data_IF_981557878296
#
_entry.id   IF_981557878296
#
_cell.length_a   1.000
_cell.length_b   1.000
_cell.length_c   1.000
_cell.angle_alpha   90.00
_cell.angle_beta   90.00
_cell.angle_gamma   90.00
#
_symmetry.space_group_name_H-M   'P 1'
#
loop_
_entity.id
_entity.type
_entity.pdbx_description
1 polymer ?
#
# COMPACT_ATOMS: atom_id res chain seq x y z
N UNK A 1 7.76 -14.18 -21.93
CA UNK A 1 8.23 -13.15 -20.77
C UNK A 1 9.75 -14.13 -20.11
N UNK A 2 11.08 -13.82 -20.50
CA UNK A 2 11.68 -15.03 -19.91
C UNK A 2 13.01 -13.98 -19.48
N UNK A 3 13.05 -12.57 -19.04
CA UNK A 3 13.80 -11.65 -18.79
C UNK A 3 14.28 -12.12 -16.84
N UNK A 4 15.29 -12.72 -17.10
CA UNK A 4 15.97 -12.79 -15.46
C UNK A 4 16.40 -11.16 -15.06
N UNK A 5 16.74 -11.24 -13.66
CA UNK A 5 17.25 -9.99 -13.55
C UNK A 5 17.83 -10.42 -11.98
N UNK A 6 18.97 -10.17 -11.82
CA UNK A 6 19.95 -10.26 -10.59
C UNK A 6 19.32 -9.99 -8.94
N UNK A 7 19.69 -10.64 -7.91
CA UNK A 7 19.34 -10.14 -6.97
C UNK A 7 20.41 -10.22 -6.24
N UNK A 8 20.60 -10.03 -4.77
CA UNK A 8 22.16 -9.55 -4.12
C UNK A 8 21.34 -10.04 -2.63
N UNK A 9 23.00 -10.20 -1.90
CA UNK A 9 22.74 -10.55 -0.37
C UNK A 9 22.34 -9.03 0.19
N UNK A 10 22.46 -9.19 1.53
CA UNK A 10 21.91 -7.98 2.37
C UNK A 10 23.11 -6.91 2.03
N UNK A 11 23.49 -5.93 1.92
CA UNK A 11 24.03 -4.57 1.97
C UNK A 11 24.83 -4.92 1.00
N UNK A 12 25.36 -6.19 -0.10
CA UNK A 12 26.38 -6.18 -0.99
C UNK A 12 25.91 -5.66 -2.35
N UNK A 13 26.87 -5.71 -3.22
CA UNK A 13 26.72 -5.54 -4.37
C UNK A 13 27.15 -6.78 -4.99
N UNK A 14 27.50 -7.74 -4.61
CA UNK A 14 27.83 -9.24 -4.89
C UNK A 14 26.43 -9.60 -5.46
N UNK A 15 26.43 -10.21 -6.99
CA UNK A 15 25.21 -11.41 -7.28
C UNK A 15 24.93 -12.30 -6.84
N UNK A 16 24.05 -12.69 -6.11
CA UNK A 16 23.66 -13.64 -5.05
C UNK A 16 22.77 -14.74 -6.50
N UNK A 17 22.04 -14.64 -7.46
CA UNK A 17 21.42 -15.14 -8.54
C UNK A 17 20.78 -14.27 -9.18
N UNK A 18 20.18 -14.99 -10.61
CA UNK A 18 19.16 -14.74 -11.19
C UNK A 18 17.90 -15.12 -10.93
N UNK A 19 16.27 -13.80 -11.07
CA UNK A 19 15.17 -14.82 -10.93
C UNK A 19 14.21 -13.89 -11.92
N UNK A 20 13.57 -14.90 -12.40
CA UNK A 20 12.15 -14.42 -13.32
C UNK A 20 11.21 -13.54 -12.25
N UNK A 21 10.82 -12.11 -12.54
CA UNK A 21 9.45 -11.52 -11.56
C UNK A 21 8.01 -12.26 -12.17
N UNK A 22 7.37 -13.37 -11.38
CA UNK A 22 6.38 -13.88 -11.49
C UNK A 22 5.38 -12.91 -10.77
N UNK A 23 5.25 -12.68 -10.36
CA UNK A 23 4.73 -11.32 -9.56
C UNK A 23 4.08 -11.80 -8.28
N UNK A 24 3.36 -10.99 -7.55
CA UNK A 24 2.95 -11.06 -5.97
C UNK A 24 4.09 -11.01 -4.75
N UNK A 25 3.90 -12.06 -3.87
CA UNK A 25 4.82 -11.66 -2.54
C UNK A 25 4.82 -9.65 -1.79
N UNK A 26 4.25 -8.75 -2.37
CA UNK A 26 3.92 -7.80 -1.66
C UNK A 26 3.17 -7.67 -0.46
N UNK A 27 3.47 -6.70 0.24
CA UNK A 27 3.03 -6.11 1.27
C UNK A 27 2.28 -4.59 1.53
N UNK A 28 1.26 -4.50 1.50
CA UNK A 28 0.38 -3.48 1.53
C UNK A 28 -0.47 -3.32 3.03
N UNK A 29 0.21 -2.66 4.29
CA UNK A 29 -0.42 -2.39 5.38
C UNK A 29 -0.83 -0.63 5.22
N UNK A 30 -2.25 -0.87 6.28
CA UNK A 30 -2.19 0.62 6.18
C UNK A 30 -2.29 2.02 5.13
N UNK A 31 -2.93 1.28 4.14
CA UNK A 31 -3.10 2.13 3.14
C UNK A 31 -4.75 2.75 2.66
N UNK A 32 -4.11 3.90 1.82
CA UNK A 32 -5.92 4.56 1.41
C UNK A 32 -5.06 4.21 -0.04
N UNK A 33 -6.48 3.53 -0.53
CA UNK A 33 -6.92 2.81 -2.14
C UNK A 33 -7.79 4.08 -2.63
N UNK A 34 -8.07 4.73 -3.19
CA UNK A 34 -9.02 5.66 -3.97
C UNK A 34 -9.28 5.13 -5.39
N UNK A 35 -10.76 4.32 -5.80
CA UNK A 35 -10.95 4.28 -7.12
C UNK A 35 -11.50 5.67 -7.66
N UNK A 36 -11.84 4.94 -9.15
CA UNK A 36 -12.79 6.20 -10.12
C UNK A 36 -14.58 6.22 -9.57
N UNK A 37 -15.10 5.57 -8.91
CA UNK A 37 -16.21 5.08 -8.78
C UNK A 37 -17.11 4.33 -9.15
N UNK A 38 -16.17 3.49 -9.92
CA UNK A 38 -16.26 2.07 -10.94
C UNK A 38 -16.77 0.97 -10.01
N UNK A 39 -17.03 -0.36 -9.88
CA UNK A 39 -16.82 -1.35 -9.50
C UNK A 39 -17.13 -2.19 -10.88
N UNK A 40 -16.04 -2.87 -11.15
CA UNK A 40 -16.03 -3.59 -11.79
C UNK A 40 -16.52 -4.89 -11.98
N UNK A 41 -17.49 -5.73 -12.82
CA UNK A 41 -17.95 -7.10 -12.87
C UNK A 41 -17.19 -7.82 -12.85
N UNK A 42 -17.45 -8.81 -12.81
CA UNK A 42 -16.34 -10.47 -12.83
C UNK A 42 -15.83 -10.79 -14.36
N UNK A 43 -16.92 -10.37 -15.17
CA UNK A 43 -16.56 -10.09 -16.63
C UNK A 43 -15.85 -9.80 -17.28
N UNK A 44 -15.72 -8.15 -16.37
CA UNK A 44 -14.91 -7.07 -16.75
C UNK A 44 -13.12 -7.01 -15.92
N UNK A 45 -13.22 -7.94 -15.05
CA UNK A 45 -11.73 -8.44 -14.35
C UNK A 45 -11.65 -9.33 -15.10
N UNK A 46 -12.49 -10.35 -15.89
CA UNK A 46 -11.26 -11.63 -16.42
C UNK A 46 -10.64 -12.49 -15.76
N UNK A 47 -10.29 -13.45 -16.51
CA UNK A 47 -9.45 -14.21 -15.83
C UNK A 47 -7.76 -13.81 -15.53
N UNK A 48 -7.76 -13.22 -14.33
CA UNK A 48 -6.67 -12.23 -13.96
C UNK A 48 -5.12 -13.37 -13.67
N UNK A 49 -5.21 -14.67 -13.66
CA UNK A 49 -3.93 -15.50 -13.92
C UNK A 49 -3.73 -14.91 -15.62
N UNK A 50 -4.52 -14.86 -16.31
CA UNK A 50 -4.21 -15.06 -17.89
C UNK A 50 -3.74 -13.83 -18.13
N UNK A 51 -4.12 -12.61 -17.72
CA UNK A 51 -4.13 -11.14 -18.06
C UNK A 51 -2.31 -10.53 -17.31
N UNK A 52 -1.81 -10.20 -18.51
CA UNK A 52 -0.04 -9.72 -18.24
C UNK A 52 -0.16 -8.39 -18.09
N UNK A 53 -1.71 -7.73 -18.23
CA UNK A 53 -1.41 -6.15 -17.62
C UNK A 53 -3.01 -6.15 -17.01
N UNK A 54 -3.26 -5.38 -15.87
CA UNK A 54 -3.91 -5.05 -14.99
C UNK A 54 -4.28 -4.13 -14.94
N UNK A 55 -5.04 -3.04 -15.10
CA UNK A 55 -5.53 -1.87 -14.60
C UNK A 55 -6.53 -1.89 -13.55
N UNK A 56 -5.88 -1.72 -12.21
CA UNK A 56 -7.14 -1.96 -11.02
C UNK A 56 -6.72 -0.90 -9.96
N UNK A 57 -8.16 -0.52 -9.69
CA UNK A 57 -8.28 0.13 -8.42
C UNK A 57 -8.58 -0.73 -6.88
N UNK A 58 -7.12 -0.16 -6.36
CA UNK A 58 -6.93 -1.53 -4.95
C UNK A 58 -6.14 -3.09 -5.42
N UNK A 59 -6.40 -3.52 -4.29
CA UNK A 59 -5.53 -5.00 -4.61
C UNK A 59 -6.09 -6.14 -5.28
N UNK A 60 -7.13 -5.76 -5.61
CA UNK A 60 -7.88 -6.83 -6.68
C UNK A 60 -7.18 -7.67 -8.03
N UNK A 61 -6.67 -6.43 -8.80
CA UNK A 61 -5.38 -6.83 -9.42
C UNK A 61 -3.93 -8.10 -9.17
N UNK A 62 -4.32 -7.77 -8.30
CA UNK A 62 -2.98 -9.05 -7.79
C UNK A 62 -3.62 -10.80 -7.47
N UNK A 63 -4.82 -10.32 -7.44
CA UNK A 63 -5.45 -11.61 -6.92
C UNK A 63 -4.80 -13.19 -8.10
N UNK A 64 -4.58 -12.86 -9.26
CA UNK A 64 -3.95 -13.59 -10.70
C UNK A 64 -2.53 -13.74 -10.07
N UNK A 65 -2.17 -13.80 -9.15
CA UNK A 65 -0.49 -13.55 -9.26
C UNK A 65 0.38 -14.61 -8.24
N UNK A 66 1.12 -15.09 -8.60
CA UNK A 66 1.75 -16.57 -8.57
C UNK A 66 2.13 -16.20 -7.03
N UNK A 67 2.50 -15.52 -6.50
CA UNK A 67 2.39 -15.68 -4.81
C UNK A 67 1.75 -14.54 -4.27
N UNK A 68 1.17 -15.13 -3.17
CA UNK A 68 0.22 -14.26 -2.59
C UNK A 68 0.75 -12.94 -1.96
N UNK A 69 -0.57 -12.04 -1.59
CA UNK A 69 0.24 -10.65 -1.02
C UNK A 69 -0.58 -10.55 0.75
N UNK A 70 0.92 -9.62 1.50
CA UNK A 70 0.22 -10.20 2.52
C UNK A 70 -0.28 -8.32 2.91
N UNK A 71 -1.62 -8.33 2.76
CA UNK A 71 -2.01 -7.57 3.26
C UNK A 71 -3.32 -7.10 4.24
N UNK A 72 -3.52 -6.03 5.14
CA UNK A 72 -4.33 -5.48 6.54
C UNK A 72 -4.46 -4.00 6.34
N UNK A 73 -5.29 -3.64 7.12
CA UNK A 73 -5.39 -2.23 7.50
C UNK A 73 -5.87 -0.96 6.32
N UNK A 74 -5.85 -2.03 5.22
CA UNK A 74 -5.87 -1.25 3.97
C UNK A 74 -7.52 -0.16 4.39
N UNK A 75 -7.84 0.87 3.65
CA UNK A 75 -9.41 1.58 3.80
C UNK A 75 -9.30 1.65 1.95
N UNK A 76 -10.38 1.17 1.15
CA UNK A 76 -10.86 1.48 0.52
C UNK A 76 -11.86 2.20 0.19
N UNK A 77 -11.69 3.01 -0.96
CA UNK A 77 -12.67 4.73 -1.07
C UNK A 77 -13.21 4.55 -2.69
N UNK A 78 -14.07 4.86 -2.91
CA UNK A 78 -14.68 5.33 -3.89
C UNK A 78 -14.36 4.19 -5.78
N UNK A 79 -15.35 2.74 -4.90
CA UNK A 79 -14.93 2.49 -6.01
C UNK A 79 -13.84 1.28 -5.72
N UNK A 80 -12.74 1.76 -5.47
CA UNK A 80 -11.47 0.91 -5.51
C UNK A 80 -11.46 -0.70 -4.13
N UNK A 81 -11.16 -1.48 -4.47
CA UNK A 81 -11.41 -3.09 -4.05
C UNK A 81 -10.15 -4.11 -3.35
N UNK A 82 -10.24 -4.35 -2.22
CA UNK A 82 -9.45 -5.55 -1.90
C UNK A 82 -9.38 -6.73 -2.44
N UNK A 83 -8.25 -7.20 -2.42
CA UNK A 83 -7.72 -9.01 -2.61
C UNK A 83 -8.44 -9.38 -1.93
N UNK A 84 -8.48 -10.73 -2.87
CA UNK A 84 -9.58 -11.56 -2.21
C UNK A 84 -8.49 -12.09 -0.69
N UNK A 85 -7.55 -12.74 -0.50
CA UNK A 85 -7.11 -13.12 0.35
C UNK A 85 -6.59 -11.99 2.02
N UNK A 86 -7.08 -10.77 1.63
CA UNK A 86 -7.44 -9.68 2.50
C UNK A 86 -8.48 -9.81 3.55
N UNK A 87 -8.28 -9.83 4.79
CA UNK A 87 -9.39 -10.39 5.52
C UNK A 87 -8.88 -8.79 6.81
N UNK A 88 -8.46 -7.90 6.83
CA UNK A 88 -8.71 -7.23 8.17
C UNK A 88 -8.80 -5.41 6.90
N UNK A 89 -9.56 -5.15 5.99
CA UNK A 89 -9.52 -3.95 5.54
C UNK A 89 -10.99 -3.13 6.30
N UNK A 90 -11.27 -1.87 5.73
CA UNK A 90 -12.06 -1.17 5.56
C UNK A 90 -12.89 -0.62 4.37
N UNK A 91 -14.50 -1.07 3.90
CA UNK A 91 -14.70 -0.31 2.46
C UNK A 91 -15.57 0.82 2.55
N UNK A 92 -15.39 2.28 1.89
CA UNK A 92 -16.22 3.22 1.70
C UNK A 92 -16.13 3.50 0.35
N UNK A 93 -16.79 2.77 -0.31
CA UNK A 93 -17.37 2.56 -1.71
C UNK A 93 -17.73 3.59 -2.27
N UNK A 94 -18.87 4.28 -1.63
CA UNK A 94 -19.11 5.97 -2.15
C UNK A 94 -18.62 6.75 -1.98
N UNK A 95 -17.56 6.87 -1.08
CA UNK A 95 -17.19 8.17 -0.77
C UNK A 95 -16.01 8.50 -1.53
N UNK A 96 -15.90 9.75 -2.88
CA UNK A 96 -14.56 10.15 -3.16
C UNK A 96 -14.34 11.20 -2.21
N UNK A 97 -12.76 11.17 -2.08
CA UNK A 97 -12.26 12.03 -1.35
C UNK A 97 -11.73 13.54 -2.31
N UNK A 98 -12.17 13.31 -3.50
CA UNK A 98 -11.59 14.39 -4.43
C UNK A 98 -10.44 15.01 -4.28
N UNK A 99 -9.32 14.08 -3.86
CA UNK A 99 -8.21 14.66 -4.14
C UNK A 99 -7.36 15.07 -5.05
N UNK A 100 -6.46 16.13 -4.67
CA UNK A 100 -5.84 17.24 -5.74
C UNK A 100 -4.44 17.53 -4.97
N UNK A 101 -3.57 18.04 -5.60
CA UNK A 101 -2.78 18.21 -5.37
C UNK A 101 -2.32 19.84 -5.81
N UNK A 102 -2.35 21.06 -5.29
CA UNK A 102 -2.36 22.09 -5.83
C UNK A 102 -0.78 22.72 -5.16
N UNK A 103 -0.04 23.61 -6.29
CA UNK A 103 0.97 24.11 -6.24
C UNK A 103 0.18 26.16 -6.03
N UNK A 104 0.61 26.65 -5.01
CA UNK A 104 0.80 27.90 -4.57
C UNK A 104 2.11 28.73 -4.18
N UNK A 105 2.44 29.38 -4.62
CA UNK A 105 3.93 30.10 -4.43
C UNK A 105 5.15 29.11 -4.13
N UNK A 106 5.06 27.98 -4.97
CA UNK A 106 6.63 26.86 -4.57
C UNK A 106 6.48 26.25 -3.09
N UNK A 107 4.46 26.31 -3.04
CA UNK A 107 4.63 25.52 -1.86
C UNK A 107 3.09 24.03 -2.38
N UNK A 108 3.12 23.07 -2.06
CA UNK A 108 2.83 21.91 -2.41
C UNK A 108 1.58 21.96 -1.74
N UNK A 109 0.26 21.25 -1.87
CA UNK A 109 -0.62 21.43 -0.26
C UNK A 109 -1.88 20.18 -1.23
N UNK A 110 -1.95 19.52 -0.34
CA UNK A 110 -3.13 18.15 -0.41
C UNK A 110 -3.94 18.42 -0.12
N UNK A 111 -5.17 18.84 -0.81
CA UNK A 111 -7.01 18.74 -0.71
C UNK A 111 -7.41 17.28 -0.91
N UNK A 112 -8.18 17.59 0.10
CA UNK A 112 -9.24 16.13 -0.06
C UNK A 112 -10.44 16.74 1.09
N UNK A 113 -11.40 15.12 1.11
CA UNK A 113 -12.09 15.78 1.54
C UNK A 113 -12.40 14.58 2.44
N UNK A 114 -12.86 14.16 3.93
CA UNK A 114 -12.92 13.08 4.49
C UNK A 114 -14.47 13.35 5.40
N UNK A 115 -16.05 12.59 5.45
CA UNK A 115 -16.87 12.69 5.52
C UNK A 115 -16.60 12.22 7.23
N UNK A 116 -15.67 11.23 7.59
CA UNK A 116 -16.11 10.39 8.50
C UNK A 116 -13.99 10.34 8.86
N UNK A 117 -13.99 10.32 10.26
CA UNK A 117 -12.58 10.08 10.90
C UNK A 117 -11.93 8.52 10.27
N UNK A 118 -10.62 8.18 10.13
CA UNK A 118 -10.01 7.19 9.36
C UNK A 118 -10.16 6.04 10.69
N UNK A 119 -10.69 4.94 10.17
CA UNK A 119 -10.54 3.54 10.87
C UNK A 119 -9.46 2.81 11.17
N UNK A 120 -8.94 3.05 12.75
CA UNK A 120 -7.69 2.41 13.07
C UNK A 120 -7.51 0.83 13.99
N UNK A 121 -9.23 0.29 13.93
CA UNK A 121 -9.44 -0.74 14.10
C UNK A 121 -8.73 -2.37 13.82
N UNK A 122 -8.41 -2.06 12.76
CA UNK A 122 -7.62 -2.92 11.71
C UNK A 122 -6.50 -3.31 11.25
N UNK A 123 -5.59 -1.65 11.58
CA UNK A 123 -4.18 -1.38 11.19
C UNK A 123 -3.54 -2.21 12.03
N UNK A 124 -2.50 -2.08 11.67
CA UNK A 124 -0.63 -2.79 12.53
C UNK A 124 0.23 -1.83 12.03
N UNK A 125 0.93 -2.05 13.41
CA UNK A 125 2.19 -1.47 13.16
C UNK A 125 3.04 -2.10 12.66
N UNK A 126 3.73 -1.29 11.71
CA UNK A 126 4.42 -1.67 10.54
C UNK A 126 6.01 -2.36 11.14
N UNK A 127 6.85 -3.76 11.14
CA UNK A 127 7.62 -3.69 11.75
C UNK A 127 8.47 -4.85 11.02
N UNK A 128 9.98 -5.00 10.85
CA UNK A 128 10.53 -6.34 10.10
C UNK A 128 9.96 -7.31 10.62
N UNK A 129 9.15 -7.91 11.51
CA UNK A 129 8.72 -8.96 12.03
C UNK A 129 7.54 -9.07 11.32
N UNK A 130 6.59 -7.84 10.81
CA UNK A 130 5.49 -8.17 10.43
C UNK A 130 5.43 -8.14 8.83
N UNK A 131 6.79 -7.78 8.45
CA UNK A 131 7.04 -7.96 6.78
C UNK A 131 7.65 -9.16 6.51
N UNK A 132 8.36 -9.57 7.51
CA UNK A 132 9.00 -10.92 7.24
C UNK A 132 9.79 -10.84 6.08
N UNK A 133 9.83 -11.76 4.92
CA UNK A 133 11.10 -11.98 3.93
C UNK A 133 10.68 -11.85 2.87
N UNK A 134 11.46 -11.39 1.54
CA UNK A 134 11.36 -11.46 0.33
C UNK A 134 11.54 -12.68 -0.11
N UNK A 135 10.29 -13.41 -0.98
CA UNK A 135 10.13 -14.86 -1.41
C UNK A 135 11.66 -14.88 -2.34
N UNK A 136 12.06 -14.42 -3.23
CA UNK A 136 13.66 -14.64 -4.10
C UNK A 136 14.77 -14.30 -3.25
N UNK A 137 14.73 -13.17 -2.83
CA UNK A 137 16.34 -12.80 -2.53
C UNK A 137 15.91 -13.85 -0.61
N UNK A 138 14.86 -13.99 0.06
CA UNK A 138 15.11 -14.65 1.28
C UNK A 138 15.65 -13.50 2.16
N UNK A 139 15.51 -12.32 2.12
CA UNK A 139 16.10 -11.31 2.67
C UNK A 139 14.91 -10.99 4.03
N UNK A 140 15.35 -10.22 4.63
CA UNK A 140 14.37 -9.36 5.53
C UNK A 140 14.24 -8.07 5.34
N UNK A 141 13.19 -7.30 5.88
CA UNK A 141 12.90 -5.78 5.42
C UNK A 141 13.76 -5.42 6.71
N UNK A 142 15.02 -4.89 6.45
CA UNK A 142 16.05 -4.07 7.47
C UNK A 142 16.61 -2.81 7.55
N UNK A 143 16.68 -1.64 7.98
CA UNK A 143 17.34 -0.70 7.86
C UNK A 143 19.30 -0.84 7.13
N UNK A 144 19.73 0.15 6.93
CA UNK A 144 21.26 0.12 5.82
C UNK A 144 21.91 -0.36 6.85
N UNK A 145 21.90 -0.32 7.87
CA UNK A 145 22.93 -0.52 9.27
C UNK A 145 22.52 -2.31 10.25
N UNK A 146 21.35 -3.15 9.17
CA UNK A 146 20.49 -4.21 9.41
C UNK A 146 20.11 -4.26 10.51
N UNK A 147 19.62 -2.61 11.07
CA UNK A 147 18.55 -2.58 12.74
C UNK A 147 16.98 -3.20 11.58
N UNK A 148 16.04 -3.22 12.83
CA UNK A 148 14.61 -3.33 12.29
C UNK A 148 14.56 -2.20 12.11
N UNK A 149 13.70 -2.47 10.90
CA UNK A 149 12.63 -1.76 10.45
C UNK A 149 11.53 -0.78 11.28
N UNK A 150 11.14 0.07 11.43
CA UNK A 150 10.15 -0.13 12.48
C UNK A 150 9.20 1.59 11.52
N UNK A 151 8.23 1.11 11.18
CA UNK A 151 7.19 2.36 10.29
C UNK A 151 6.52 3.27 11.80
N UNK A 152 6.96 4.12 12.29
CA UNK A 152 7.32 4.75 13.87
C UNK A 152 7.02 6.30 13.42
N UNK A 153 6.89 7.08 12.54
CA UNK A 153 6.41 8.17 11.81
C UNK A 153 6.50 8.48 10.68
N UNK A 154 5.42 9.36 11.05
CA UNK A 154 4.75 9.67 9.29
C UNK A 154 5.24 10.43 8.38
N UNK A 155 4.71 11.35 7.59
CA UNK A 155 4.92 11.80 6.65
C UNK A 155 5.57 13.40 7.20
N UNK A 156 5.15 13.64 7.94
CA UNK A 156 5.84 15.39 9.09
C UNK A 156 6.72 14.79 9.93
N UNK A 157 7.00 13.68 10.26
CA UNK A 157 7.92 13.30 11.20
C UNK A 157 7.22 12.79 12.92
N UNK A 158 5.80 13.46 12.86
CA UNK A 158 5.10 12.89 13.90
C UNK A 158 4.93 11.11 14.30
N UNK A 159 5.28 11.04 15.39
CA UNK A 159 4.93 9.48 15.90
C UNK A 159 3.48 8.68 15.62
N UNK A 160 3.98 7.42 15.07
CA UNK A 160 2.67 6.65 15.12
C UNK A 160 2.02 6.17 16.18
N UNK A 161 0.94 6.22 16.59
CA UNK A 161 -0.05 5.35 17.54
C UNK A 161 1.03 3.93 17.66
N UNK A 162 1.26 3.03 18.63
CA UNK A 162 1.86 1.81 18.63
C UNK A 162 1.03 0.31 18.45
N UNK A 163 -0.54 0.63 18.59
CA UNK A 163 -1.37 -0.34 18.90
C UNK A 163 -2.07 0.08 17.36
N UNK A 164 -2.46 1.28 16.98
CA UNK A 164 -3.87 1.74 16.60
C UNK A 164 -3.36 2.86 15.32
N UNK A 165 -2.30 2.54 14.34
CA UNK A 165 -1.64 3.43 13.90
C UNK A 165 -2.79 3.99 12.29
N UNK A 166 -2.35 5.24 12.31
CA UNK A 166 -3.70 6.03 11.07
C UNK A 166 -3.21 5.13 9.65
N UNK A 167 -4.44 5.11 9.24
CA UNK A 167 -4.19 4.27 8.09
C UNK A 167 -3.45 5.41 6.71
N UNK A 168 -2.90 5.75 6.16
CA UNK A 168 -2.38 6.42 5.20
C UNK A 168 -0.86 7.08 5.49
N UNK A 169 -0.37 7.90 5.25
CA UNK A 169 0.51 9.17 4.89
C UNK A 169 0.72 9.50 6.23
N UNK A 170 -0.26 10.42 7.02
CA UNK A 170 -0.15 11.28 7.75
C UNK A 170 -0.92 10.16 8.96
N UNK A 171 -0.23 10.64 10.63
CA UNK A 171 -1.09 10.25 11.72
C UNK A 171 -2.01 10.77 12.42
N UNK A 172 -2.23 12.05 12.17
CA UNK A 172 -3.09 13.33 12.04
C UNK A 172 -3.16 13.66 10.94
N UNK A 173 -4.52 13.88 11.26
CA UNK A 173 -5.51 15.03 9.80
C UNK A 173 -6.27 15.66 10.17
N UNK A 174 -5.97 17.37 9.61
CA UNK A 174 -6.87 17.69 9.92
C UNK A 174 -8.66 17.39 9.66
N UNK A 175 -9.64 17.98 10.23
CA UNK A 175 -10.66 17.17 10.32
C UNK A 175 -11.29 17.46 9.34
N UNK A 176 -12.72 17.80 8.97
CA UNK A 176 -13.90 17.79 7.86
C UNK A 176 -13.32 19.14 6.42
N UNK A 177 -12.52 19.57 6.71
CA UNK A 177 -12.06 20.68 5.71
C UNK A 177 -10.74 20.75 6.28
N UNK A 178 -9.95 20.69 4.60
CA UNK A 178 -8.39 21.76 4.12
C UNK A 178 -7.13 21.05 4.44
N UNK A 179 -7.03 20.65 3.02
CA UNK A 179 -5.11 21.21 3.13
C UNK A 179 -4.37 20.85 3.86
N UNK A 180 -3.76 20.24 3.70
CA UNK A 180 -1.98 19.09 3.91
C UNK A 180 -1.22 20.03 2.90
N UNK A 181 -0.20 21.06 3.66
CA UNK A 181 1.12 21.03 3.21
C UNK A 181 1.78 19.99 3.43
N UNK A 182 2.52 19.69 1.93
CA UNK A 182 3.17 18.74 1.96
C UNK A 182 4.80 19.03 1.24
N UNK A 183 5.06 20.20 0.71
CA UNK A 183 5.86 20.69 0.36
C UNK A 183 5.96 21.99 0.01
#
# INVERSE_FOLDING_TARGET
PGRETPYHPAHSTKVAGLATTTGGDDRFYNNLFIGNGETPSAEQKGDLKELRWISSHGLWGYDGRAFPLQAAGNVYFNGAEPGATEDKFVMRPHQDLSVRLVEAAGQWALHFTLTAPLPTSKTRFVTSNLLGQAKVSGMPYVNADDSPVRVDVDYFGKRRDPSRPTPGPFQELPGASDELRVW
#
